data_IF_671495683838
#
_entry.id   IF_671495683838
#
_cell.length_a   1.000
_cell.length_b   1.000
_cell.length_c   1.000
_cell.angle_alpha   90.00
_cell.angle_beta   90.00
_cell.angle_gamma   90.00
#
_symmetry.space_group_name_H-M   'P 1'
#
loop_
_entity.id
_entity.type
_entity.pdbx_description
1 polymer ?
#
# COMPACT_ATOMS: atom_id res chain seq x y z
N UNK A 1 16.87 9.96 -13.18
CA UNK A 1 15.76 9.52 -12.11
C UNK A 1 14.53 9.46 -12.21
N UNK A 2 13.96 8.89 -12.41
CA UNK A 2 12.76 8.21 -12.21
C UNK A 2 11.98 8.53 -11.52
N UNK A 3 10.56 9.57 -11.45
CA UNK A 3 10.09 9.80 -9.99
C UNK A 3 8.36 9.09 -10.72
N UNK A 4 7.96 8.18 -10.13
CA UNK A 4 6.46 7.54 -10.65
C UNK A 4 5.67 8.34 -10.21
N UNK A 5 4.87 8.82 -10.91
CA UNK A 5 3.75 9.48 -10.63
C UNK A 5 2.76 8.59 -9.96
N UNK A 6 1.85 8.71 -8.77
CA UNK A 6 1.38 8.53 -7.78
C UNK A 6 -0.33 8.52 -8.10
N UNK A 7 -0.99 7.12 -8.28
CA UNK A 7 -2.18 7.37 -8.22
C UNK A 7 -2.93 6.66 -7.30
N UNK A 8 -4.29 6.53 -6.56
CA UNK A 8 -4.90 6.34 -5.52
C UNK A 8 -6.29 5.29 -6.26
N UNK A 9 -6.73 4.40 -5.66
CA UNK A 9 -7.70 3.51 -5.75
C UNK A 9 -8.99 4.33 -5.61
N UNK A 10 -9.79 4.12 -5.68
CA UNK A 10 -11.12 4.38 -4.84
C UNK A 10 -11.19 3.93 -3.02
N UNK A 11 -10.76 2.51 -3.08
CA UNK A 11 -10.55 2.07 -2.00
C UNK A 11 -9.90 2.47 -1.01
N UNK A 12 -8.43 3.23 -1.74
CA UNK A 12 -7.56 3.37 -0.87
C UNK A 12 -7.83 5.36 -0.71
N UNK A 13 -8.67 5.79 -1.71
CA UNK A 13 -9.09 6.97 -0.71
C UNK A 13 -9.87 6.84 0.50
N UNK A 14 -10.98 5.66 0.33
CA UNK A 14 -11.77 5.72 1.58
C UNK A 14 -11.28 5.25 2.59
N UNK A 15 -10.00 4.27 2.35
CA UNK A 15 -9.15 3.67 3.56
C UNK A 15 -8.46 4.99 4.49
N UNK A 16 -7.46 5.61 3.27
CA UNK A 16 -7.05 6.88 3.94
C UNK A 16 -8.14 7.79 5.15
N UNK A 17 -8.72 7.81 4.43
CA UNK A 17 -9.98 8.88 5.12
C UNK A 17 -10.26 7.44 6.59
N UNK A 18 -10.35 6.89 6.76
CA UNK A 18 -10.58 6.11 8.06
C UNK A 18 -9.00 5.72 8.91
N UNK A 19 -8.17 5.38 8.01
CA UNK A 19 -6.58 5.60 9.09
C UNK A 19 -6.78 7.19 9.46
N UNK A 20 -6.98 8.19 8.75
CA UNK A 20 -7.14 9.54 9.74
C UNK A 20 -7.45 9.23 10.89
N UNK A 21 -8.68 9.12 10.71
CA UNK A 21 -9.81 9.57 11.77
C UNK A 21 -9.57 8.55 13.10
N UNK A 22 -8.84 7.63 12.47
CA UNK A 22 -8.36 7.00 13.58
C UNK A 22 -6.81 7.30 14.14
N UNK A 23 -6.81 8.27 13.97
CA UNK A 23 -5.42 8.99 14.65
C UNK A 23 -3.87 8.72 13.80
N UNK A 24 -4.34 7.66 12.89
CA UNK A 24 -2.57 7.48 12.21
C UNK A 24 -1.92 8.52 11.94
N UNK A 25 -0.84 8.44 11.88
CA UNK A 25 0.26 9.24 11.57
C UNK A 25 0.18 9.42 10.50
N UNK A 26 0.18 10.42 9.34
CA UNK A 26 -0.23 10.21 7.48
C UNK A 26 1.33 10.35 7.15
N UNK A 27 1.66 11.41 8.06
CA UNK A 27 3.69 11.67 7.35
C UNK A 27 4.18 10.14 7.63
N UNK A 28 3.85 8.78 7.94
CA UNK A 28 4.85 7.90 7.94
C UNK A 28 4.26 7.20 6.76
N UNK A 29 2.89 7.34 6.55
CA UNK A 29 2.46 7.25 5.21
C UNK A 29 3.20 7.95 4.20
N UNK A 30 2.79 9.56 3.86
CA UNK A 30 4.08 10.07 3.11
C UNK A 30 5.48 9.79 2.82
N UNK A 31 6.08 9.58 3.72
CA UNK A 31 7.23 9.25 4.09
C UNK A 31 7.83 8.35 2.88
N UNK A 32 6.75 6.74 3.28
CA UNK A 32 6.95 5.71 2.48
C UNK A 32 6.68 5.81 0.84
N UNK A 33 5.81 6.17 1.41
CA UNK A 33 5.24 6.72 -0.63
C UNK A 33 6.42 7.51 -1.35
N UNK A 34 6.88 8.55 -0.57
CA UNK A 34 8.08 9.11 -1.47
C UNK A 34 9.27 8.24 -2.16
N UNK A 35 9.65 7.46 -0.97
CA UNK A 35 10.75 6.47 -1.07
C UNK A 35 9.94 5.57 -1.99
N UNK A 36 8.99 5.11 -2.33
CA UNK A 36 8.32 4.46 -3.40
C UNK A 36 8.17 5.01 -4.94
N UNK A 37 7.63 5.87 -4.66
CA UNK A 37 7.93 6.84 -5.99
C UNK A 37 8.99 7.16 -6.91
N UNK A 38 10.17 7.23 -5.84
CA UNK A 38 11.93 6.81 -6.26
C UNK A 38 12.15 5.97 -7.01
N UNK A 39 11.46 4.77 -6.54
CA UNK A 39 11.79 3.49 -6.43
C UNK A 39 12.93 3.12 -5.39
N UNK A 40 13.02 3.72 -4.42
CA UNK A 40 14.08 3.30 -3.72
C UNK A 40 13.62 2.42 -2.90
N UNK A 41 14.56 1.24 -2.37
CA UNK A 41 14.14 -0.05 -1.91
C UNK A 41 14.03 0.61 0.14
N UNK A 42 12.76 -0.15 0.21
CA UNK A 42 12.56 0.33 2.01
C UNK A 42 13.41 -0.37 2.37
N UNK A 43 13.57 0.25 3.73
CA UNK A 43 14.70 -0.55 5.14
C UNK A 43 13.78 -1.85 5.36
N UNK A 44 14.34 -2.57 6.10
CA UNK A 44 13.54 -4.05 6.76
C UNK A 44 12.84 -4.07 7.06
N UNK A 45 12.73 -3.18 8.12
CA UNK A 45 11.50 -2.83 9.26
C UNK A 45 10.24 -2.80 8.52
N UNK A 46 10.29 -2.08 7.18
CA UNK A 46 9.27 -1.74 6.27
C UNK A 46 8.42 -3.19 5.85
N UNK A 47 9.23 -4.61 6.05
CA UNK A 47 8.78 -5.74 5.21
C UNK A 47 8.09 -5.71 4.19
N UNK A 48 9.08 -5.22 3.63
CA UNK A 48 7.89 -5.01 1.80
C UNK A 48 8.32 -6.36 1.11
N UNK A 49 7.14 -6.70 0.55
CA UNK A 49 7.43 -8.22 -0.45
C UNK A 49 6.33 -8.24 -1.20
N UNK A 50 6.60 -8.99 -3.04
CA UNK A 50 5.08 -8.79 -3.23
C UNK A 50 3.91 -10.42 -2.23
N UNK A 51 3.13 -9.55 -3.12
CA UNK A 51 1.59 -10.53 -2.26
C UNK A 51 1.37 -11.44 -3.11
N UNK A 52 2.11 -13.05 -3.17
CA UNK A 52 2.10 -13.88 -4.27
C UNK A 52 0.39 -14.86 -4.04
N UNK A 53 0.41 -15.49 -5.02
CA UNK A 53 -1.03 -16.53 -5.04
C UNK A 53 -2.07 -15.26 -4.45
N UNK A 54 -2.52 -14.05 -4.67
CA UNK A 54 -3.35 -13.40 -3.87
C UNK A 54 -4.35 -12.84 -4.91
N UNK A 55 -5.33 -13.54 -5.48
CA UNK A 55 -6.69 -13.06 -6.62
C UNK A 55 -6.79 -11.41 -6.42
N UNK A 56 -6.80 -10.98 -5.52
CA UNK A 56 -7.47 -9.59 -4.66
C UNK A 56 -6.29 -8.55 -5.02
N UNK A 57 -4.95 -9.38 -5.21
CA UNK A 57 -3.89 -7.96 -4.98
C UNK A 57 -3.05 -8.61 -6.45
N UNK A 58 -3.31 -9.34 -7.41
CA UNK A 58 -2.39 -10.00 -8.65
C UNK A 58 -1.59 -8.44 -9.08
N UNK A 59 0.00 -8.95 -8.67
CA UNK A 59 0.95 -7.96 -9.05
C UNK A 59 1.00 -6.97 -7.81
N UNK A 60 0.62 -7.17 -7.08
CA UNK A 60 0.54 -6.41 -6.08
C UNK A 60 1.84 -6.39 -4.55
N UNK A 61 2.55 -5.72 -4.69
CA UNK A 61 3.27 -5.48 -3.24
C UNK A 61 2.89 -4.79 -1.87
N UNK A 62 2.91 -5.36 -1.03
CA UNK A 62 2.60 -4.95 0.55
C UNK A 62 3.68 -4.32 1.58
N UNK A 63 3.44 -3.37 1.83
CA UNK A 63 4.47 -3.18 3.18
C UNK A 63 4.09 -2.97 4.28
N UNK A 64 4.90 -2.91 5.42
CA UNK A 64 4.54 -2.36 6.91
C UNK A 64 4.43 -1.08 6.90
N UNK A 65 3.49 0.10 7.45
CA UNK A 65 3.92 1.35 7.97
C UNK A 65 4.37 0.98 9.60
N UNK A 66 3.49 0.42 9.64
CA UNK A 66 3.62 0.10 11.21
C UNK A 66 2.98 -1.19 11.00
N UNK A 67 3.28 -2.16 12.69
CA UNK A 67 3.31 -3.29 12.47
C UNK A 67 1.77 -4.02 12.01
N UNK A 68 0.69 -3.24 12.32
CA UNK A 68 -0.55 -3.79 11.89
C UNK A 68 -1.21 -2.66 10.65
N UNK A 69 -0.13 -1.68 9.95
CA UNK A 69 -0.97 -0.68 9.18
C UNK A 69 -0.16 -0.69 7.60
N UNK A 70 -1.20 -1.48 6.94
CA UNK A 70 -0.88 -2.27 5.52
C UNK A 70 -0.75 -0.55 4.72
N UNK A 71 0.30 -1.10 3.83
CA UNK A 71 0.00 -0.42 2.17
C UNK A 71 0.30 -1.18 1.44
N UNK A 72 -0.47 -1.42 0.81
CA UNK A 72 -0.93 -2.24 -0.74
C UNK A 72 -0.45 -1.14 -1.98
N UNK A 73 0.42 -1.81 -2.75
CA UNK A 73 0.84 -0.69 -3.88
C UNK A 73 1.05 -1.51 -5.42
N UNK A 74 1.24 -1.46 -5.94
CA UNK A 74 2.22 -1.78 -7.56
C UNK A 74 2.58 -0.84 -8.27
N UNK A 75 3.41 -0.96 -9.17
CA UNK A 75 4.18 -0.02 -10.46
C UNK A 75 3.40 -0.66 -11.63
N UNK A 76 3.65 0.63 -12.39
CA UNK A 76 3.06 0.16 -13.95
C UNK A 76 4.36 0.69 -14.39
N UNK A 77 4.96 -0.24 -14.87
CA UNK A 77 6.54 0.05 -15.63
C UNK A 77 6.72 1.12 -16.28
N UNK A 78 5.72 0.23 -17.31
CA UNK A 78 5.79 0.86 -18.86
C UNK A 78 5.05 2.50 -18.52
N UNK A 79 4.44 3.08 -17.98
CA UNK A 79 3.39 4.51 -17.99
C UNK A 79 4.22 4.94 -16.75
N UNK A 80 5.09 4.46 -15.74
CA UNK A 80 5.60 4.89 -14.70
C UNK A 80 4.92 5.19 -13.86
N UNK A 81 3.83 4.51 -13.84
CA UNK A 81 2.77 5.02 -12.23
C UNK A 81 3.04 4.08 -11.07
N UNK A 82 2.98 4.48 -10.06
CA UNK A 82 2.82 3.70 -8.43
C UNK A 82 1.35 4.20 -8.52
N UNK A 83 0.78 3.23 -8.44
CA UNK A 83 -1.08 2.88 -7.73
C UNK A 83 -0.68 2.39 -6.39
N UNK A 84 -1.48 3.56 -5.68
CA UNK A 84 -1.60 2.91 -3.83
C UNK A 84 -2.80 2.10 -3.58
N UNK A 85 -3.14 1.52 -3.60
CA UNK A 85 -3.87 0.05 -3.84
C UNK A 85 -4.86 -0.22 -2.69
N UNK A 86 -4.63 -0.24 -1.57
CA UNK A 86 -5.26 -0.13 -0.48
C UNK A 86 -4.69 0.21 0.95
N UNK A 87 -5.11 0.48 1.89
CA UNK A 87 -4.06 0.38 3.19
C UNK A 87 -5.20 0.45 4.34
N UNK A 88 -4.47 0.12 5.56
CA UNK A 88 -5.61 -0.52 6.52
C UNK A 88 -4.77 -1.76 7.07
N UNK A 89 -5.48 -2.12 8.33
CA UNK A 89 -5.31 -3.41 9.17
C UNK A 89 -4.96 -4.76 8.60
N UNK A 90 -4.05 -5.82 8.78
CA UNK A 90 -4.74 -7.06 8.28
C UNK A 90 -6.20 -7.46 8.46
N UNK A 91 -6.58 -7.35 9.15
CA UNK A 91 -7.97 -7.76 9.86
C UNK A 91 -8.83 -6.70 8.19
N UNK A 92 -8.52 -5.44 8.14
CA UNK A 92 -9.33 -4.68 7.19
C UNK A 92 -8.99 -5.29 5.80
N UNK A 93 -8.04 -5.46 5.85
CA UNK A 93 -7.63 -5.65 3.74
C UNK A 93 -7.49 -7.39 3.69
N UNK A 94 -7.65 -7.75 4.79
CA UNK A 94 -7.57 -9.68 4.58
C UNK A 94 -8.82 -10.69 4.85
N UNK A 95 -9.53 -9.93 5.52
CA UNK A 95 -10.86 -10.30 6.61
C UNK A 95 -12.08 -10.74 5.26
N UNK A 96 -11.37 -10.01 3.95
CA UNK A 96 -12.42 -10.03 3.05
C UNK A 96 -12.83 -11.48 2.16
N UNK A 97 -11.35 -12.39 2.86
CA UNK A 97 -11.37 -13.73 2.15
C UNK A 97 -12.12 -14.57 3.12
N UNK A 98 -12.53 -14.49 4.27
CA UNK A 98 -13.74 -15.15 4.92
C UNK A 98 -14.86 -14.90 4.50
N UNK A 99 -15.24 -14.12 4.03
CA UNK A 99 -16.39 -13.47 3.69
C UNK A 99 -16.99 -14.20 1.93
N UNK A 100 -15.62 -14.67 1.58
CA UNK A 100 -15.80 -14.93 -0.34
C UNK A 100 -15.85 -16.12 0.17
N UNK A 101 -15.58 -17.52 1.03
CA UNK A 101 -16.02 -18.26 1.03
C UNK A 101 -17.22 -18.58 1.63
#
# INVERSE_FOLDING_TARGET
>A
MNNYKVKFTKSFKKQLKKVTKQGKNIDKLLNVVDMLSKKKELDSKYRDHALIDNKYYSNCRECHIEPDWLLVYKYDEDILILYLVETGSHSDLFNKWFIIR
#
